data_IF_591381683824
#
_entry.id   IF_591381683824
#
_cell.length_a   1.000
_cell.length_b   1.000
_cell.length_c   1.000
_cell.angle_alpha   90.00
_cell.angle_beta   90.00
_cell.angle_gamma   90.00
#
_symmetry.space_group_name_H-M   'P 1'
#
loop_
_entity.id
_entity.type
_entity.pdbx_description
1 polymer ?
#
# COMPACT_ATOMS: atom_id res chain seq x y z
N UNK A 1 8.62 6.48 -33.28
CA UNK A 1 8.26 4.36 -33.26
C UNK A 1 8.25 4.47 -31.81
N UNK A 2 6.61 3.38 -31.61
CA UNK A 2 6.75 2.62 -29.85
C UNK A 2 7.26 2.12 -30.02
N UNK A 3 8.39 1.58 -29.12
CA UNK A 3 9.40 0.56 -29.04
C UNK A 3 9.02 -0.75 -27.54
N UNK A 4 7.24 -0.58 -27.53
CA UNK A 4 6.78 -2.13 -27.11
C UNK A 4 5.62 -2.32 -28.42
N UNK A 5 5.21 -3.02 -28.97
CA UNK A 5 3.77 -3.80 -29.45
C UNK A 5 2.83 -4.00 -28.61
N UNK A 6 1.99 -2.79 -28.31
CA UNK A 6 0.69 -3.07 -28.06
C UNK A 6 -0.19 -3.57 -29.05
N UNK A 7 -0.06 -4.02 -30.08
CA UNK A 7 -1.24 -3.80 -31.15
C UNK A 7 -2.11 -4.97 -30.47
N UNK A 8 -1.79 -6.22 -30.23
CA UNK A 8 -2.89 -7.13 -29.58
C UNK A 8 -3.74 -6.55 -28.38
N UNK A 9 -3.71 -5.37 -27.98
CA UNK A 9 -4.91 -4.24 -27.01
C UNK A 9 -6.01 -3.99 -27.92
N UNK A 10 -5.36 -3.94 -29.21
CA UNK A 10 -6.41 -3.25 -29.82
C UNK A 10 -7.60 -4.39 -30.87
N UNK A 11 -7.38 -5.54 -30.43
CA UNK A 11 -7.95 -6.43 -30.70
C UNK A 11 -9.05 -7.15 -29.74
N UNK A 12 -8.59 -6.13 -28.57
CA UNK A 12 -9.12 -6.85 -27.38
C UNK A 12 -11.07 -6.04 -26.87
N UNK A 13 -11.34 -4.80 -27.79
CA UNK A 13 -11.92 -3.94 -27.89
C UNK A 13 -11.78 -2.50 -27.51
N UNK A 14 -12.54 -1.98 -26.97
CA UNK A 14 -12.44 -0.30 -26.88
C UNK A 14 -10.86 -0.18 -25.91
N UNK A 15 -10.33 0.66 -26.55
CA UNK A 15 -8.88 1.10 -25.99
C UNK A 15 -8.79 2.71 -25.79
N UNK A 16 -8.15 3.06 -24.86
CA UNK A 16 -8.09 4.65 -25.25
C UNK A 16 -6.41 4.63 -25.02
N UNK A 17 -6.08 5.33 -25.65
CA UNK A 17 -4.84 6.27 -26.12
C UNK A 17 -4.41 7.24 -26.12
N UNK A 18 -3.76 8.07 -24.62
CA UNK A 18 -3.64 9.39 -23.83
C UNK A 18 -1.96 9.27 -24.18
N UNK A 19 -1.93 10.51 -25.09
CA UNK A 19 -0.49 10.77 -25.47
C UNK A 19 0.03 11.47 -24.39
N UNK A 20 1.19 11.25 -23.92
CA UNK A 20 1.83 12.15 -22.73
C UNK A 20 1.61 13.18 -22.95
N UNK A 21 1.22 14.13 -21.67
CA UNK A 21 1.54 15.73 -22.05
C UNK A 21 2.33 15.70 -20.86
N UNK A 22 2.64 16.94 -20.77
CA UNK A 22 3.65 17.78 -19.49
C UNK A 22 2.77 17.89 -18.44
N UNK A 23 1.66 18.52 -18.91
CA UNK A 23 0.53 18.36 -17.48
C UNK A 23 0.24 16.98 -16.80
N UNK A 24 -0.05 15.94 -17.26
CA UNK A 24 0.11 14.20 -16.72
C UNK A 24 1.61 14.80 -16.09
N UNK A 25 2.71 14.89 -17.03
CA UNK A 25 3.76 14.44 -16.21
C UNK A 25 4.00 15.10 -14.69
N UNK A 26 3.41 16.14 -14.49
CA UNK A 26 3.07 17.32 -13.24
C UNK A 26 2.46 16.70 -12.42
N UNK A 27 1.68 16.28 -12.59
CA UNK A 27 0.38 15.49 -11.99
C UNK A 27 1.16 14.16 -11.39
N UNK A 28 1.59 13.27 -11.94
CA UNK A 28 2.43 12.17 -11.89
C UNK A 28 3.25 12.70 -10.71
N UNK A 29 4.64 13.50 -11.06
CA UNK A 29 5.05 13.80 -10.34
C UNK A 29 4.59 14.49 -8.44
N UNK A 30 3.88 15.61 -8.83
CA UNK A 30 2.87 15.44 -7.94
C UNK A 30 2.45 14.57 -6.78
N UNK A 31 1.88 13.43 -7.44
CA UNK A 31 0.94 12.44 -6.66
C UNK A 31 2.49 11.87 -6.21
N UNK A 32 3.55 11.63 -6.63
CA UNK A 32 4.57 10.78 -5.93
C UNK A 32 5.07 11.36 -4.71
N UNK A 33 5.13 12.94 -5.25
CA UNK A 33 5.34 13.75 -3.68
C UNK A 33 4.62 13.57 -2.72
N UNK A 34 3.60 13.95 -2.72
CA UNK A 34 2.40 14.21 -1.94
C UNK A 34 2.19 12.62 -1.31
N UNK A 35 2.27 11.45 -1.87
CA UNK A 35 2.10 10.17 -1.46
C UNK A 35 3.51 9.62 -0.50
N UNK A 36 4.52 10.07 -1.16
CA UNK A 36 5.45 9.40 -0.31
C UNK A 36 5.63 10.33 1.10
N UNK A 37 5.51 12.22 0.63
CA UNK A 37 5.22 12.73 1.76
C UNK A 37 4.20 12.08 3.20
N UNK A 38 3.15 11.77 2.35
CA UNK A 38 1.85 11.30 3.88
C UNK A 38 2.63 9.74 4.11
N UNK A 39 3.08 8.59 3.32
CA UNK A 39 3.89 7.50 3.74
C UNK A 39 4.73 7.64 4.97
N UNK A 40 5.68 9.26 4.25
CA UNK A 40 7.03 9.33 5.48
C UNK A 40 6.41 9.82 6.70
N UNK A 41 5.66 11.04 6.48
CA UNK A 41 4.86 11.58 7.78
C UNK A 41 3.99 10.53 9.11
N UNK A 42 3.09 8.94 7.95
CA UNK A 42 2.77 8.01 8.87
C UNK A 42 4.43 7.33 9.74
N UNK A 43 5.31 6.91 9.10
CA UNK A 43 6.44 6.34 9.80
C UNK A 43 7.19 6.90 10.66
N UNK A 44 6.96 8.42 10.07
CA UNK A 44 7.67 9.17 11.51
C UNK A 44 6.68 9.15 13.01
N UNK A 45 5.41 9.33 12.67
CA UNK A 45 4.19 9.11 13.70
C UNK A 45 4.26 7.51 13.75
N UNK A 46 4.59 7.06 13.44
CA UNK A 46 4.86 5.23 14.40
C UNK A 46 6.00 5.07 15.31
N UNK A 47 7.52 5.79 14.56
CA UNK A 47 8.48 5.99 15.34
C UNK A 47 8.39 6.21 16.81
N UNK A 48 8.13 7.29 16.38
CA UNK A 48 7.83 8.34 17.54
C UNK A 48 7.09 7.79 18.72
N UNK A 49 5.60 7.25 17.76
CA UNK A 49 4.87 6.20 19.18
C UNK A 49 5.86 5.40 19.98
N UNK A 50 6.94 4.61 19.08
CA UNK A 50 7.52 3.45 19.96
C UNK A 50 8.84 3.71 20.59
N UNK A 51 9.19 5.20 20.08
CA UNK A 51 10.42 5.72 20.73
C UNK A 51 9.81 6.25 22.19
N UNK A 52 8.33 7.02 22.02
CA UNK A 52 8.11 7.49 23.65
C UNK A 52 7.65 6.22 24.51
N UNK A 53 7.32 5.18 24.05
CA UNK A 53 6.81 3.77 24.46
C UNK A 53 8.15 3.32 24.99
N UNK A 54 9.11 3.45 24.54
CA UNK A 54 10.69 2.89 24.68
C UNK A 54 11.05 3.91 26.02
N UNK A 55 11.52 5.17 25.78
CA UNK A 55 11.61 6.16 26.51
C UNK A 55 10.54 6.50 28.26
N UNK A 56 9.82 5.98 28.04
CA UNK A 56 8.45 5.58 29.12
C UNK A 56 8.52 4.52 29.89
N UNK A 57 9.33 3.31 29.19
CA UNK A 57 9.51 2.15 30.31
C UNK A 57 9.59 1.90 31.39
N UNK A 58 10.54 2.57 31.81
CA UNK A 58 11.11 2.98 33.11
C UNK A 58 10.25 3.50 34.26
N UNK A 59 9.08 4.34 33.77
CA UNK A 59 8.24 5.20 34.47
C UNK A 59 6.66 4.34 34.66
N UNK A 60 6.44 3.22 33.56
CA UNK A 60 5.35 2.65 33.90
C UNK A 60 5.62 1.19 33.88
N UNK A 61 4.17 0.20 34.58
CA UNK A 61 4.35 -1.00 34.84
C UNK A 61 4.82 -1.92 33.35
N UNK A 62 5.53 -2.37 33.47
CA UNK A 62 5.92 -3.51 32.59
C UNK A 62 5.00 -4.63 32.09
N UNK A 63 3.97 -4.63 32.89
CA UNK A 63 2.73 -5.38 32.06
C UNK A 63 1.85 -4.55 31.25
N UNK A 64 1.49 -3.11 31.15
CA UNK A 64 1.04 -2.86 30.81
C UNK A 64 1.61 -2.08 29.18
N UNK A 65 3.01 -1.85 29.60
CA UNK A 65 3.81 -1.29 28.44
C UNK A 65 4.31 -2.42 27.46
N UNK A 66 4.17 -3.65 27.58
CA UNK A 66 3.96 -4.80 26.77
C UNK A 66 2.83 -5.17 26.14
N UNK A 67 1.41 -4.75 26.65
CA UNK A 67 0.25 -5.06 25.94
C UNK A 67 0.18 -4.36 24.69
N UNK A 68 0.35 -2.84 25.25
CA UNK A 68 0.60 -1.48 24.37
C UNK A 68 1.31 -1.82 23.12
N UNK A 69 3.17 -1.56 23.31
CA UNK A 69 3.69 -2.52 22.27
C UNK A 69 2.97 -3.75 21.31
N UNK A 70 2.90 -4.24 22.26
CA UNK A 70 2.00 -5.25 21.06
C UNK A 70 0.96 -4.48 19.87
N UNK A 71 0.18 -4.09 20.76
CA UNK A 71 -0.95 -3.60 20.16
C UNK A 71 -0.87 -2.26 18.90
N UNK A 72 0.44 -1.60 19.34
CA UNK A 72 1.20 -0.60 18.06
C UNK A 72 1.67 -0.90 16.78
N UNK A 73 2.53 -2.61 17.27
CA UNK A 73 2.69 -3.29 16.50
C UNK A 73 2.11 -4.11 15.64
N UNK A 74 0.79 -4.74 16.22
CA UNK A 74 -0.41 -4.86 15.46
C UNK A 74 -1.20 -3.96 14.81
N UNK A 75 -1.14 -2.26 15.11
CA UNK A 75 -2.16 -1.51 14.02
C UNK A 75 -0.88 -1.31 13.48
N UNK A 76 0.52 -1.41 13.47
CA UNK A 76 1.40 -1.01 12.06
C UNK A 76 1.23 -1.94 11.06
N UNK A 77 1.71 -3.01 11.40
CA UNK A 77 1.38 -3.72 10.30
C UNK A 77 -0.38 -3.88 9.81
N UNK A 78 -1.41 -3.83 10.43
CA UNK A 78 -2.56 -3.44 10.01
C UNK A 78 -2.87 -2.75 8.82
N UNK A 79 -1.87 -1.66 9.30
CA UNK A 79 -1.78 -0.18 8.07
C UNK A 79 -1.05 0.15 6.72
N UNK A 80 0.19 -0.46 7.12
CA UNK A 80 1.75 -0.57 6.58
C UNK A 80 1.62 -1.54 5.79
N UNK A 81 1.44 -3.14 5.67
CA UNK A 81 1.00 -4.14 4.85
C UNK A 81 0.10 -3.75 3.73
N UNK A 82 -0.85 -3.21 3.74
CA UNK A 82 -1.98 -3.10 2.87
C UNK A 82 -1.95 -1.51 2.73
N UNK A 83 -1.02 -0.59 3.09
CA UNK A 83 -0.70 0.71 2.48
C UNK A 83 0.60 0.46 1.80
N UNK A 84 1.63 -0.73 1.80
CA UNK A 84 2.85 -0.85 0.86
C UNK A 84 2.10 -1.77 -0.88
N UNK A 85 1.14 -2.69 -0.14
CA UNK A 85 1.21 -3.48 -1.22
C UNK A 85 -0.14 -2.21 -2.29
N UNK A 86 -0.20 -1.36 -2.06
CA UNK A 86 -1.12 -0.40 -2.53
C UNK A 86 -0.32 0.73 -3.21
N UNK A 87 0.76 1.76 -2.38
CA UNK A 87 1.05 2.46 -2.57
C UNK A 87 2.48 2.41 -3.44
N UNK A 88 3.25 1.08 -2.81
CA UNK A 88 4.52 0.80 -3.91
C UNK A 88 4.58 0.64 -5.58
N UNK A 89 3.13 0.03 -5.80
CA UNK A 89 2.51 -0.58 -7.46
C UNK A 89 2.39 0.87 -8.20
N UNK A 90 1.57 1.79 -6.98
CA UNK A 90 1.27 2.75 -7.41
C UNK A 90 2.40 4.07 -7.67
N UNK A 91 3.30 4.49 -6.80
CA UNK A 91 4.40 5.11 -6.99
C UNK A 91 5.52 4.63 -8.38
N UNK A 92 5.42 2.96 -8.63
CA UNK A 92 6.15 2.64 -10.09
C UNK A 92 5.22 2.99 -11.12
N UNK A 93 4.04 3.31 -11.31
CA UNK A 93 3.06 3.41 -12.16
C UNK A 93 2.98 4.95 -12.48
N UNK A 94 3.15 5.81 -11.36
CA UNK A 94 3.50 7.41 -11.57
C UNK A 94 4.56 7.58 -11.91
N UNK A 95 5.63 6.52 -11.56
CA UNK A 95 7.29 7.06 -12.31
C UNK A 95 7.56 6.70 -13.68
N UNK A 96 6.77 5.75 -14.11
CA UNK A 96 6.43 5.05 -15.54
C UNK A 96 5.71 6.14 -16.34
N UNK A 97 4.61 6.92 -15.64
CA UNK A 97 4.40 8.40 -16.80
C UNK A 97 5.24 9.05 -16.82
N UNK A 98 5.81 9.82 -15.31
CA UNK A 98 6.71 10.63 -15.44
C UNK A 98 8.16 10.62 -16.04
N UNK A 99 8.71 9.27 -16.03
CA UNK A 99 10.16 9.16 -16.71
C UNK A 99 9.76 8.55 -18.39
N UNK A 100 10.34 8.45 -19.37
CA UNK A 100 10.41 7.78 -20.13
C UNK A 100 10.56 6.62 -20.56
N UNK A 101 11.96 6.55 -19.63
CA UNK A 101 12.97 5.05 -19.82
C UNK A 101 12.45 4.10 -19.24
N UNK A 102 11.60 4.08 -17.96
CA UNK A 102 11.73 3.26 -16.60
C UNK A 102 10.49 3.98 -15.72
N UNK A 103 10.02 3.26 -15.14
CA UNK A 103 10.02 1.47 -15.58
C UNK A 103 9.19 0.91 -16.99
N UNK A 104 9.52 -0.14 -17.40
CA UNK A 104 9.02 -0.68 -18.56
C UNK A 104 7.40 -0.96 -18.58
N UNK A 105 6.73 -1.25 -19.67
CA UNK A 105 4.84 -1.39 -19.61
C UNK A 105 4.83 -2.87 -19.06
N UNK A 106 6.00 -3.91 -18.69
CA UNK A 106 5.36 -4.90 -17.79
C UNK A 106 5.63 -4.85 -16.74
N UNK A 107 6.38 -4.20 -16.34
CA UNK A 107 6.42 -3.91 -14.92
C UNK A 107 4.78 -2.93 -14.52
N UNK A 108 5.14 -2.44 -15.61
CA UNK A 108 3.93 -1.43 -15.13
C UNK A 108 1.97 -1.85 -15.12
N UNK A 109 2.21 -3.17 -16.28
CA UNK A 109 1.09 -3.92 -16.10
C UNK A 109 0.96 -5.18 -14.98
N UNK A 110 2.30 -5.61 -14.27
CA UNK A 110 2.49 -6.30 -13.31
C UNK A 110 1.86 -5.67 -12.02
N UNK A 111 2.68 -4.27 -11.81
CA UNK A 111 2.23 -3.60 -10.39
C UNK A 111 0.62 -3.37 -10.30
N UNK A 112 -0.03 -3.26 -12.09
CA UNK A 112 -1.31 -3.17 -11.93
C UNK A 112 -2.58 -3.65 -11.32
N UNK A 113 -1.69 -5.09 -11.84
CA UNK A 113 -1.95 -6.64 -11.11
C UNK A 113 -1.98 -6.37 -9.83
N UNK A 114 -0.92 -6.17 -9.10
CA UNK A 114 -0.35 -5.97 -7.70
C UNK A 114 -1.65 -5.53 -7.03
N UNK A 115 -1.79 -3.87 -7.24
CA UNK A 115 -3.19 -2.87 -6.75
C UNK A 115 -4.34 -3.98 -6.50
N UNK A 116 -4.64 -4.73 -8.05
CA UNK A 116 -5.96 -5.79 -7.49
C UNK A 116 -6.09 -6.52 -5.77
N UNK A 117 -4.96 -7.15 -5.81
CA UNK A 117 -4.76 -7.98 -4.52
C UNK A 117 -4.37 -6.85 -3.44
N UNK A 118 -5.08 -5.45 -3.54
CA UNK A 118 -4.68 -5.02 -2.22
C UNK A 118 -5.96 -5.38 -0.99
N UNK A 119 -7.18 -5.12 -1.52
CA UNK A 119 -8.18 -6.07 -1.01
C UNK A 119 -8.05 -7.16 0.01
N UNK A 120 -7.73 -8.37 -0.88
CA UNK A 120 -7.65 -9.40 -0.57
C UNK A 120 -6.05 -9.77 0.31
N UNK A 121 -5.28 -8.88 0.35
CA UNK A 121 -4.00 -8.54 1.19
C UNK A 121 -4.82 -8.30 2.15
N UNK A 122 -5.26 -6.92 2.37
CA UNK A 122 -6.35 -6.30 3.40
C UNK A 122 -6.80 -7.18 4.11
N UNK A 123 -7.71 -8.17 3.70
CA UNK A 123 -8.56 -9.03 4.10
C UNK A 123 -8.27 -10.06 5.04
N UNK A 124 -7.35 -10.76 4.41
CA UNK A 124 -6.38 -11.85 4.80
C UNK A 124 -5.42 -11.35 6.27
N UNK A 125 -5.28 -10.26 5.98
CA UNK A 125 -4.22 -9.60 7.22
C UNK A 125 -5.23 -9.30 8.45
N UNK A 126 -6.51 -8.97 8.01
CA UNK A 126 -7.34 -8.67 9.68
C UNK A 126 -7.97 -9.71 9.86
N UNK A 127 -8.21 -11.09 9.01
CA UNK A 127 -8.13 -12.27 9.66
C UNK A 127 -7.09 -12.91 10.63
N UNK A 128 -5.75 -12.95 10.06
CA UNK A 128 -4.46 -13.38 10.91
C UNK A 128 -4.48 -12.48 12.35
N UNK A 129 -4.41 -10.92 12.06
CA UNK A 129 -3.90 -10.07 12.92
C UNK A 129 -5.24 -9.94 13.94
N UNK A 130 -6.55 -10.01 14.07
CA UNK A 130 -7.08 -9.29 14.66
C UNK A 130 -7.90 -10.37 15.35
N UNK A 131 -8.24 -11.10 16.50
CA UNK A 131 -8.89 -12.29 17.05
C UNK A 131 -10.57 -11.99 16.64
N UNK A 132 -10.75 -10.94 17.21
CA UNK A 132 -12.03 -10.51 17.50
C UNK A 132 -12.62 -10.62 15.90
N UNK A 133 -12.40 -10.06 14.79
CA UNK A 133 -12.52 -10.23 13.58
C UNK A 133 -12.86 -12.10 13.17
N UNK A 134 -11.51 -12.74 12.96
CA UNK A 134 -11.70 -14.10 13.16
C UNK A 134 -12.56 -14.90 13.75
N UNK A 135 -12.88 -14.21 15.29
CA UNK A 135 -14.27 -15.13 15.99
C UNK A 135 -15.52 -14.79 15.27
N UNK A 136 -15.65 -13.56 14.76
CA UNK A 136 -16.71 -13.36 14.15
C UNK A 136 -17.33 -14.26 12.90
N UNK A 137 -15.94 -13.96 11.75
CA UNK A 137 -15.97 -14.86 10.51
C UNK A 137 -16.40 -16.19 11.56
N UNK A 138 -16.18 -16.84 12.53
CA UNK A 138 -16.13 -18.65 12.62
C UNK A 138 -17.44 -18.82 13.23
N UNK A 139 -18.18 -17.54 13.91
CA UNK A 139 -19.28 -17.75 14.40
C UNK A 139 -20.14 -17.68 13.49
N UNK A 140 -20.62 -16.71 12.25
CA UNK A 140 -21.36 -16.97 11.28
C UNK A 140 -21.00 -18.09 10.12
N UNK A 141 -19.71 -19.04 10.06
CA UNK A 141 -19.97 -19.99 9.88
C UNK A 141 -20.27 -21.26 9.99
N UNK A 142 -20.16 -21.19 11.48
CA UNK A 142 -20.59 -22.79 12.46
C UNK A 142 -22.17 -22.22 12.99
N UNK A 143 -22.49 -21.05 12.75
CA UNK A 143 -24.17 -20.65 13.49
C UNK A 143 -25.20 -20.52 12.46
N UNK A 144 -24.59 -20.97 11.21
CA UNK A 144 -25.33 -21.86 9.73
C UNK A 144 -25.73 -22.99 9.69
#
# INVERSE_FOLDING_TARGET
TYPHNVSWIRQRGSYFFQRRTTALVVLAFAAILIAGSAASFLLIVFGHMFFVLNVETNMRSLANSSKIRRSLKILFAQLMIPLGVFLFPAMVLFTGIATEAWPGFEICLSMLGVIMLHSVVHNILLLAVTPAYRKFVVSLIICR
#
